data_IF_415780294319
#
_entry.id   IF_415780294319
#
_cell.length_a   1.000
_cell.length_b   1.000
_cell.length_c   1.000
_cell.angle_alpha   90.00
_cell.angle_beta   90.00
_cell.angle_gamma   90.00
#
_symmetry.space_group_name_H-M   'P 1'
#
loop_
_entity.id
_entity.type
_entity.pdbx_description
1 polymer ?
#
# COMPACT_ATOMS: atom_id res chain seq x y z
N UNK A 1 40.74 6.11 -39.80
CA UNK A 1 39.55 6.13 -39.58
C UNK A 1 38.72 5.65 -37.97
N UNK A 2 38.32 6.11 -37.26
CA UNK A 2 38.21 5.57 -35.66
C UNK A 2 36.54 6.03 -35.69
N UNK A 3 35.80 4.98 -35.04
CA UNK A 3 34.55 5.20 -34.56
C UNK A 3 34.12 5.74 -33.65
N UNK A 4 33.53 6.61 -33.87
CA UNK A 4 33.12 7.43 -32.67
C UNK A 4 31.85 6.62 -31.90
N UNK A 5 32.36 5.82 -30.13
CA UNK A 5 30.89 5.95 -29.70
C UNK A 5 30.31 6.78 -29.39
N UNK A 6 29.09 6.02 -29.32
CA UNK A 6 27.96 6.54 -28.88
C UNK A 6 27.67 5.93 -27.38
N UNK A 7 27.98 7.22 -26.66
CA UNK A 7 27.82 7.15 -24.74
C UNK A 7 26.22 7.74 -24.85
N UNK A 8 25.21 6.38 -24.97
CA UNK A 8 24.09 6.21 -24.57
C UNK A 8 23.84 6.66 -23.11
N UNK A 9 23.66 7.92 -22.36
CA UNK A 9 23.17 7.75 -20.96
C UNK A 9 22.15 7.07 -20.62
N UNK A 10 21.93 6.18 -19.89
CA UNK A 10 21.03 5.54 -19.66
C UNK A 10 20.04 6.31 -18.53
N UNK A 11 19.20 7.00 -19.04
CA UNK A 11 18.02 7.74 -18.46
C UNK A 11 18.00 6.56 -17.07
N UNK A 12 18.05 6.66 -15.84
CA UNK A 12 17.50 5.83 -14.53
C UNK A 12 15.93 6.04 -15.06
N UNK A 13 15.21 4.91 -14.90
CA UNK A 13 13.93 4.85 -15.52
C UNK A 13 13.46 5.26 -14.55
N UNK A 14 12.28 5.72 -14.65
CA UNK A 14 10.99 6.25 -12.90
C UNK A 14 10.14 4.54 -12.49
N UNK A 15 10.69 3.65 -12.76
CA UNK A 15 10.29 2.80 -13.05
C UNK A 15 10.55 1.39 -11.66
N UNK A 16 11.50 1.88 -10.16
CA UNK A 16 11.49 1.24 -9.30
C UNK A 16 10.25 2.37 -8.59
N UNK A 17 9.45 2.74 -8.50
CA UNK A 17 8.20 2.75 -7.04
C UNK A 17 8.94 2.63 -5.89
N UNK A 18 10.12 3.68 -5.64
CA UNK A 18 11.14 2.82 -4.91
C UNK A 18 10.93 2.49 -2.98
N UNK A 19 10.92 1.84 -2.79
CA UNK A 19 10.70 0.51 -1.44
C UNK A 19 12.38 1.20 -0.89
N UNK A 20 12.19 2.59 -0.45
CA UNK A 20 13.44 3.15 -0.04
C UNK A 20 13.85 2.67 1.39
N UNK A 21 12.65 1.87 1.71
CA UNK A 21 12.62 1.33 3.16
C UNK A 21 13.64 0.07 3.23
N UNK A 22 13.59 -0.59 1.83
CA UNK A 22 14.45 -1.30 1.85
C UNK A 22 15.79 -1.17 1.09
N UNK A 23 15.68 -0.63 -0.03
CA UNK A 23 17.03 0.05 -0.49
C UNK A 23 18.40 0.97 -0.49
N UNK A 24 17.55 1.65 1.00
CA UNK A 24 18.46 2.91 1.69
C UNK A 24 17.26 2.64 2.94
N UNK A 25 17.77 2.21 4.08
CA UNK A 25 17.05 1.26 5.08
C UNK A 25 17.51 2.55 6.23
N UNK A 26 18.61 3.29 6.03
CA UNK A 26 18.90 4.14 7.29
C UNK A 26 18.47 5.48 6.40
N UNK A 27 17.92 6.11 5.45
CA UNK A 27 17.25 6.94 4.90
C UNK A 27 16.63 8.37 6.23
N UNK A 28 16.38 9.36 6.21
CA UNK A 28 15.26 9.97 6.98
C UNK A 28 13.84 9.50 6.33
N UNK A 29 13.56 8.97 5.05
CA UNK A 29 12.66 8.51 4.36
C UNK A 29 12.03 7.44 5.56
N UNK A 30 13.10 6.73 5.43
CA UNK A 30 12.53 5.29 5.61
C UNK A 30 12.60 4.99 7.17
N UNK A 31 13.04 6.38 8.19
CA UNK A 31 12.59 6.74 9.55
C UNK A 31 11.15 6.99 9.59
N UNK A 32 10.43 8.14 8.45
CA UNK A 32 9.15 8.43 8.83
C UNK A 32 7.98 7.29 8.58
N UNK A 33 8.90 6.30 7.47
CA UNK A 33 7.89 5.18 7.61
C UNK A 33 7.64 4.14 9.24
N UNK A 34 9.29 4.12 9.77
CA UNK A 34 8.87 3.42 11.24
C UNK A 34 8.38 4.27 12.12
N UNK A 35 8.03 5.11 11.89
CA UNK A 35 7.41 6.19 13.03
C UNK A 35 5.94 6.30 12.57
N UNK A 36 5.35 6.03 11.36
CA UNK A 36 4.31 5.48 10.72
C UNK A 36 3.75 4.30 11.80
N UNK A 37 4.64 2.99 11.46
CA UNK A 37 4.46 1.95 12.10
C UNK A 37 4.31 1.95 13.57
N UNK A 38 4.78 2.52 13.77
CA UNK A 38 5.29 2.69 15.42
C UNK A 38 3.45 3.42 16.01
N UNK A 39 3.49 4.26 15.30
CA UNK A 39 1.97 4.87 15.11
C UNK A 39 0.72 4.25 15.12
N UNK A 40 0.76 3.06 14.83
CA UNK A 40 -0.17 2.25 14.16
C UNK A 40 -0.07 1.32 15.28
N UNK A 41 0.56 0.73 15.77
CA UNK A 41 0.71 -0.20 16.81
C UNK A 41 0.40 0.41 17.80
N UNK A 42 0.75 1.69 18.05
CA UNK A 42 0.15 2.04 19.37
C UNK A 42 -1.04 2.74 19.46
N UNK A 43 -1.78 2.36 18.04
CA UNK A 43 -3.40 2.04 17.93
C UNK A 43 -4.29 0.94 18.18
N UNK A 44 -3.34 -0.08 18.70
CA UNK A 44 -3.76 -1.44 19.07
C UNK A 44 -3.51 -1.54 20.30
N UNK A 45 -4.36 -0.45 21.25
CA UNK A 45 -4.23 -0.56 22.44
C UNK A 45 -5.07 -1.82 23.02
N UNK A 46 -6.74 -1.89 22.38
CA UNK A 46 -7.47 -2.55 22.57
C UNK A 46 -7.75 -3.23 21.46
N UNK A 47 -7.70 -3.72 20.23
CA UNK A 47 -7.92 -4.01 19.17
C UNK A 47 -6.89 -4.35 18.47
N UNK A 48 -6.07 -5.36 18.08
CA UNK A 48 -5.12 -6.16 16.85
C UNK A 48 -5.55 -5.86 15.74
N UNK A 49 -4.71 -5.24 15.43
CA UNK A 49 -4.74 -4.63 13.71
C UNK A 49 -4.24 -6.03 12.93
N UNK A 50 -4.93 -6.69 12.47
CA UNK A 50 -4.70 -7.85 11.39
C UNK A 50 -5.04 -7.17 9.70
N UNK A 51 -5.56 -6.19 9.41
CA UNK A 51 -5.94 -5.69 7.95
C UNK A 51 -5.60 -4.19 8.17
N UNK A 52 -4.82 -3.26 7.34
CA UNK A 52 -4.86 -2.17 6.94
C UNK A 52 -5.09 -1.42 5.34
N UNK A 53 -6.08 -1.07 5.49
CA UNK A 53 -6.41 -0.34 4.24
C UNK A 53 -5.83 1.14 3.56
N UNK A 54 -4.84 1.47 2.70
CA UNK A 54 -4.44 2.50 2.33
C UNK A 54 -4.92 3.28 1.04
N UNK A 55 -5.85 4.06 1.42
CA UNK A 55 -6.04 5.11 0.39
C UNK A 55 -5.50 6.06 0.28
N UNK A 56 -6.61 7.19 -0.94
CA UNK A 56 -6.02 8.66 -1.09
C UNK A 56 -7.39 9.02 -1.75
N UNK A 57 -7.61 10.56 -1.16
CA UNK A 57 -8.70 11.37 -1.82
C UNK A 57 -8.37 11.13 -3.86
N UNK A 58 -7.55 11.53 -4.08
CA UNK A 58 -6.89 11.63 -5.67
C UNK A 58 -5.86 10.46 -6.25
N UNK A 59 -5.92 10.39 -7.58
CA UNK A 59 -5.13 9.04 -8.26
C UNK A 59 -3.14 10.61 -7.74
N UNK A 60 -2.82 9.22 -7.76
CA UNK A 60 -0.81 9.46 -7.64
C UNK A 60 -0.63 10.56 -6.84
N UNK A 61 -1.63 9.96 -5.38
CA UNK A 61 -1.13 10.64 -4.20
C UNK A 61 -0.07 9.87 -3.27
N UNK A 62 0.27 8.68 -3.84
CA UNK A 62 1.19 7.62 -3.35
C UNK A 62 0.94 6.57 -2.62
N UNK A 63 -0.53 6.22 -2.49
CA UNK A 63 -1.25 4.90 -2.27
C UNK A 63 0.11 3.80 -1.94
N UNK A 64 -0.02 3.21 -3.09
CA UNK A 64 1.08 2.12 -3.48
C UNK A 64 2.42 1.96 -3.05
N UNK A 65 3.30 3.29 -3.11
CA UNK A 65 4.32 3.38 -2.68
C UNK A 65 4.52 3.59 -0.78
N UNK A 66 3.32 4.06 -0.11
CA UNK A 66 3.14 4.32 1.11
C UNK A 66 3.00 2.43 1.50
N UNK A 67 1.78 2.01 1.09
CA UNK A 67 1.37 0.42 1.14
C UNK A 67 3.04 -0.24 1.17
N UNK A 68 3.92 -0.32 0.00
CA UNK A 68 4.99 -1.21 0.05
C UNK A 68 5.72 -0.99 1.10
N UNK A 69 6.29 0.65 1.01
CA UNK A 69 7.60 0.98 2.51
C UNK A 69 6.35 0.69 3.64
N UNK A 70 5.43 0.82 3.67
CA UNK A 70 4.05 0.43 4.98
C UNK A 70 4.95 -1.05 5.57
N UNK A 71 4.90 -1.84 4.01
CA UNK A 71 5.06 -3.53 4.27
C UNK A 71 6.44 -3.60 4.91
N UNK A 72 7.06 -3.83 4.09
CA UNK A 72 8.88 -3.79 4.73
C UNK A 72 8.94 -3.64 6.01
N UNK A 73 9.01 -2.01 6.28
CA UNK A 73 8.93 -1.47 7.79
C UNK A 73 8.60 -2.84 8.77
N UNK A 74 7.20 -3.44 8.62
CA UNK A 74 6.19 -4.35 9.33
C UNK A 74 7.23 -5.92 8.72
N UNK A 75 7.65 -5.64 7.56
CA UNK A 75 8.28 -7.30 7.59
C UNK A 75 9.70 -7.17 8.06
N UNK A 76 10.47 -6.45 8.00
CA UNK A 76 11.60 -5.79 9.14
C UNK A 76 11.58 -6.38 10.30
N UNK A 77 10.49 -6.04 11.30
CA UNK A 77 10.18 -6.25 12.69
C UNK A 77 10.10 -7.98 12.92
N UNK A 78 9.90 -8.89 11.75
CA UNK A 78 9.72 -10.39 11.83
C UNK A 78 8.08 -10.53 12.03
N UNK A 79 7.30 -9.55 11.44
CA UNK A 79 6.29 -10.17 10.77
C UNK A 79 5.83 -10.51 9.69
N UNK A 80 5.12 -11.53 9.25
CA UNK A 80 4.50 -12.19 8.01
C UNK A 80 3.61 -11.15 7.30
N UNK A 81 3.94 -10.56 6.29
CA UNK A 81 3.49 -9.25 5.92
C UNK A 81 2.95 -10.01 4.49
N UNK A 82 1.74 -9.89 4.25
CA UNK A 82 1.04 -9.59 2.59
C UNK A 82 0.35 -8.28 2.42
N UNK A 83 1.16 -8.12 1.18
CA UNK A 83 0.39 -6.98 0.31
C UNK A 83 -0.61 -7.24 -0.64
N UNK A 84 -1.86 -6.59 -0.25
CA UNK A 84 -2.96 -6.99 -1.69
C UNK A 84 -2.83 -6.28 -2.31
N UNK A 85 -2.88 -5.96 -3.91
CA UNK A 85 -3.61 -5.38 -4.91
C UNK A 85 -5.06 -5.07 -4.94
N UNK A 86 -5.72 -4.67 -4.12
CA UNK A 86 -7.36 -4.36 -4.34
C UNK A 86 -7.68 -3.14 -5.19
N UNK A 87 -6.70 -2.05 -5.77
CA UNK A 87 -6.29 -1.43 -6.89
C UNK A 87 -7.09 -2.64 -8.14
N UNK A 88 -8.03 -3.17 -8.25
CA UNK A 88 -8.40 -4.02 -9.88
C UNK A 88 -8.64 -3.33 -10.88
N UNK A 89 -8.90 -1.65 -10.66
CA UNK A 89 -9.04 -0.95 -11.93
C UNK A 89 -8.02 -0.43 -12.44
N UNK A 90 -6.93 0.22 -11.72
CA UNK A 90 -5.42 0.27 -12.15
C UNK A 90 -4.30 -0.25 -11.38
N UNK A 91 -4.11 -1.44 -11.40
CA UNK A 91 -3.69 -2.10 -10.40
C UNK A 91 -1.79 -1.80 -10.82
N UNK A 92 -1.40 -1.46 -9.63
CA UNK A 92 0.50 -1.07 -9.69
C UNK A 92 1.23 -1.90 -8.52
N UNK A 93 0.59 -2.49 -7.98
CA UNK A 93 1.70 -3.36 -6.97
C UNK A 93 2.76 -4.75 -7.54
N UNK A 94 2.34 -5.15 -8.86
CA UNK A 94 3.15 -6.38 -9.69
C UNK A 94 4.27 -4.97 -10.05
N UNK A 95 4.32 -3.75 -10.64
CA UNK A 95 5.31 -3.09 -11.50
C UNK A 95 6.27 -2.55 -9.85
N UNK A 96 5.53 -2.67 -8.64
CA UNK A 96 6.78 -2.27 -7.56
C UNK A 96 7.80 -3.16 -7.38
N UNK A 97 7.10 -4.74 -6.76
CA UNK A 97 7.66 -5.63 -6.86
C UNK A 97 8.24 -6.82 -7.87
N UNK A 98 7.79 -5.96 -8.90
CA UNK A 98 8.37 -6.65 -10.37
C UNK A 98 7.81 -8.50 -10.52
N UNK A 99 6.54 -8.62 -9.97
CA UNK A 99 6.03 -9.66 -10.41
C UNK A 99 5.06 -9.77 -11.89
N UNK A 100 3.93 -10.95 -12.12
CA UNK A 100 3.62 -10.92 -13.08
C UNK A 100 2.18 -10.56 -12.37
N UNK A 101 1.32 -10.14 -13.56
CA UNK A 101 -0.46 -9.74 -12.60
C UNK A 101 -1.17 -11.21 -13.69
N UNK A 102 -1.39 -11.99 -14.07
CA UNK A 102 -1.58 -13.06 -14.68
C UNK A 102 -2.51 -13.17 -13.56
N UNK A 103 -1.83 -13.94 -12.19
CA UNK A 103 -2.90 -14.29 -11.28
C UNK A 103 -2.83 -13.77 -9.71
N UNK A 104 -3.91 -13.13 -9.07
CA UNK A 104 -4.18 -12.74 -7.79
C UNK A 104 -5.78 -12.93 -7.37
N UNK A 105 -5.68 -11.57 -6.96
CA UNK A 105 -7.02 -11.01 -6.32
C UNK A 105 -8.81 -11.45 -6.76
N UNK A 106 -8.22 -10.88 -7.76
CA UNK A 106 -9.59 -11.30 -9.11
C UNK A 106 -9.44 -12.66 -9.05
N UNK A 107 -8.51 -13.64 -9.48
CA UNK A 107 -8.79 -15.07 -9.92
C UNK A 107 -9.61 -15.77 -8.46
N UNK A 108 -8.71 -15.31 -7.10
CA UNK A 108 -9.09 -15.84 -5.85
C UNK A 108 -10.75 -15.69 -5.62
N UNK A 109 -11.08 -14.68 -5.99
CA UNK A 109 -12.43 -14.02 -6.00
C UNK A 109 -13.53 -14.45 -6.55
N UNK A 110 -12.95 -15.09 -8.02
CA UNK A 110 -13.55 -15.82 -9.02
C UNK A 110 -13.44 -17.03 -8.84
N UNK A 111 -13.06 -17.49 -8.13
CA UNK A 111 -12.53 -19.14 -7.91
C UNK A 111 -12.02 -20.05 -8.98
N UNK A 112 -10.75 -19.42 -9.70
CA UNK A 112 -10.46 -19.73 -10.64
C UNK A 112 -8.74 -19.77 -10.30
N UNK A 113 -8.75 -20.19 -8.73
CA UNK A 113 -7.40 -20.12 -8.61
C UNK A 113 -7.40 -20.59 -7.22
N UNK A 114 -6.40 -20.95 -6.67
CA UNK A 114 -5.87 -21.41 -5.17
C UNK A 114 -5.81 -20.17 -4.38
N UNK A 115 -5.11 -20.39 -3.30
CA UNK A 115 -4.80 -18.89 -2.41
C UNK A 115 -3.08 -19.01 -2.65
N UNK A 116 -2.71 -20.40 -2.64
CA UNK A 116 -0.68 -20.43 -2.44
C UNK A 116 -0.75 -20.39 -4.03
N UNK A 117 -1.43 -20.40 -5.11
CA UNK A 117 -1.28 -19.85 -6.44
C UNK A 117 -0.73 -18.35 -6.75
N UNK A 118 -1.79 -17.81 -6.57
CA UNK A 118 -1.64 -16.10 -6.31
C UNK A 118 -0.79 -15.57 -5.30
N UNK A 119 -0.17 -15.94 -4.35
CA UNK A 119 0.30 -15.83 -3.56
C UNK A 119 2.17 -15.65 -3.66
N UNK A 120 2.79 -14.61 -3.74
CA UNK A 120 3.83 -14.68 -4.54
C UNK A 120 5.21 -14.09 -3.05
N UNK A 121 6.11 -14.67 -3.22
CA UNK A 121 7.08 -13.97 -2.43
C UNK A 121 7.67 -12.70 -2.81
N UNK A 122 8.06 -12.00 -2.36
CA UNK A 122 8.56 -10.77 -2.78
C UNK A 122 10.35 -11.22 -2.59
N UNK A 123 11.17 -9.93 -2.77
CA UNK A 123 12.93 -10.07 -2.65
C UNK A 123 13.34 -9.78 -0.91
N UNK A 124 11.93 -9.96 -0.19
CA UNK A 124 12.31 -9.32 1.41
C UNK A 124 11.67 -10.55 2.47
N UNK A 125 12.12 -10.76 3.18
CA UNK A 125 11.76 -11.89 4.21
C UNK A 125 10.38 -11.38 5.17
N UNK A 126 10.25 -12.09 4.68
CA UNK A 126 8.72 -12.19 5.51
C UNK A 126 7.94 -11.34 4.97
N UNK A 127 7.84 -10.53 3.72
CA UNK A 127 7.15 -10.12 2.80
C UNK A 127 6.58 -10.51 1.63
N UNK A 128 5.23 -11.22 1.67
CA UNK A 128 4.59 -11.26 0.57
C UNK A 128 3.57 -10.87 -0.28
N UNK A 129 3.15 -11.35 -1.59
CA UNK A 129 2.48 -10.01 -2.50
C UNK A 129 1.25 -11.16 -2.99
N UNK A 130 0.30 -10.44 -2.96
CA UNK A 130 -0.87 -10.99 -3.84
C UNK A 130 -1.15 -10.01 -5.09
N UNK A 131 -1.08 -9.83 -6.46
CA UNK A 131 -1.30 -8.80 -7.36
C UNK A 131 -2.60 -9.03 -7.38
N UNK A 132 -3.24 -7.63 -8.42
CA UNK A 132 -4.70 -7.84 -8.15
C UNK A 132 -5.53 -8.73 -8.98
N UNK A 133 -4.19 -9.46 -9.88
CA UNK A 133 -5.07 -10.32 -11.32
C UNK A 133 -5.31 -9.61 -12.34
N UNK A 134 -5.84 -9.85 -13.61
CA UNK A 134 -6.59 -9.11 -14.50
C UNK A 134 -7.80 -8.52 -14.03
N UNK A 135 -7.67 -7.66 -14.84
CA UNK A 135 -8.53 -6.63 -14.27
C UNK A 135 -10.38 -6.76 -14.83
N UNK A 136 -11.35 -7.31 -13.39
CA UNK A 136 -12.42 -7.89 -13.75
C UNK A 136 -13.37 -6.74 -13.78
N UNK A 137 -14.43 -7.11 -14.67
CA UNK A 137 -15.75 -5.89 -15.39
C UNK A 137 -16.31 -5.61 -14.10
N UNK A 138 -16.82 -6.13 -12.60
CA UNK A 138 -17.43 -6.06 -11.40
C UNK A 138 -16.54 -5.92 -10.47
N UNK A 139 -15.41 -5.44 -10.39
CA UNK A 139 -14.93 -5.09 -8.92
C UNK A 139 -15.03 -4.75 -7.48
N UNK A 140 -16.30 -3.55 -7.74
CA UNK A 140 -16.64 -3.50 -6.71
C UNK A 140 -18.15 -4.80 -5.86
N UNK A 141 -18.44 -5.24 -6.41
CA UNK A 141 -19.06 -6.16 -6.19
C UNK A 141 -18.56 -7.80 -5.85
N UNK A 142 -17.00 -7.98 -6.45
CA UNK A 142 -16.29 -8.77 -6.03
C UNK A 142 -16.06 -8.37 -4.26
N UNK A 143 -15.10 -7.27 -4.18
CA UNK A 143 -15.17 -6.62 -2.77
C UNK A 143 -15.78 -6.59 -2.03
N UNK A 144 -17.09 -6.67 -2.20
CA UNK A 144 -18.36 -6.80 -1.31
C UNK A 144 -18.74 -8.02 -1.48
N UNK A 145 -18.37 -9.35 -1.82
CA UNK A 145 -19.01 -10.20 -1.99
C UNK A 145 -18.22 -11.63 -0.85
N UNK A 146 -19.14 -12.63 -0.12
CA UNK A 146 -18.79 -13.22 0.65
C UNK A 146 -17.46 -14.11 0.34
N UNK A 147 -17.15 -13.95 -0.77
CA UNK A 147 -15.83 -14.45 -1.21
C UNK A 147 -14.67 -13.72 -0.69
N UNK A 148 -15.10 -12.38 -1.04
CA UNK A 148 -13.94 -11.63 -0.22
C UNK A 148 -13.91 -11.65 1.18
N UNK A 149 -15.34 -11.88 1.96
CA UNK A 149 -15.17 -12.39 3.36
C UNK A 149 -14.29 -13.63 4.15
N UNK A 150 -14.51 -14.46 3.15
CA UNK A 150 -13.90 -15.59 3.12
C UNK A 150 -12.25 -15.91 3.24
N UNK A 151 -11.82 -14.95 2.24
CA UNK A 151 -10.52 -14.74 1.81
C UNK A 151 -9.70 -13.85 2.61
N UNK A 152 -10.60 -12.84 3.59
CA UNK A 152 -10.14 -12.04 4.84
C UNK A 152 -10.22 -13.07 5.69
N UNK A 153 -10.54 -14.54 6.09
CA UNK A 153 -10.50 -14.81 7.52
C UNK A 153 -9.63 -15.91 6.92
N UNK A 154 -9.14 -16.65 5.80
CA UNK A 154 -8.47 -17.04 5.61
C UNK A 154 -6.82 -16.23 5.48
N UNK A 155 -6.48 -15.37 4.92
CA UNK A 155 -5.44 -14.66 4.91
C UNK A 155 -5.06 -14.40 6.45
N UNK A 156 -5.91 -13.83 7.23
CA UNK A 156 -5.87 -13.93 9.11
C UNK A 156 -4.96 -14.84 9.76
N UNK A 157 -5.80 -16.29 9.10
CA UNK A 157 -4.37 -17.28 9.75
C UNK A 157 -3.47 -17.67 9.44
N UNK A 158 -3.11 -17.08 8.29
CA UNK A 158 -1.69 -17.40 7.32
C UNK A 158 -0.65 -15.97 7.29
N UNK A 159 -1.39 -14.97 7.79
CA UNK A 159 -0.35 -13.66 8.25
C UNK A 159 -0.71 -13.11 9.20
N UNK A 160 0.24 -12.55 9.52
CA UNK A 160 0.56 -11.07 11.05
C UNK A 160 -0.14 -9.88 10.64
N UNK A 161 -0.10 -9.48 9.21
CA UNK A 161 -0.80 -8.56 8.93
C UNK A 161 -0.96 -8.06 7.27
N UNK A 162 -2.16 -8.04 6.94
CA UNK A 162 -2.05 -7.78 5.65
C UNK A 162 -3.01 -6.52 4.97
N UNK A 163 -2.04 -5.73 4.12
CA UNK A 163 -1.95 -4.54 3.80
C UNK A 163 -2.60 -4.14 2.84
N UNK A 164 -4.03 -3.72 2.30
CA UNK A 164 -4.62 -3.50 0.57
C UNK A 164 -4.59 -2.25 0.22
N UNK A 165 -3.72 -2.11 -0.90
CA UNK A 165 -3.92 -1.06 -2.20
C UNK A 165 -4.80 -0.86 -2.44
N UNK A 166 -5.81 0.20 -2.18
CA UNK A 166 -6.76 0.55 -2.81
C UNK A 166 -6.98 2.03 -3.86
N UNK A 167 -8.08 2.12 -4.96
CA UNK A 167 -8.03 3.37 -5.60
C UNK A 167 -8.38 4.34 -4.82
N UNK A 168 -8.19 5.46 -5.19
CA UNK A 168 -8.73 6.93 -4.62
C UNK A 168 -10.42 6.50 -4.08
N UNK A 169 -10.40 7.47 -2.92
CA UNK A 169 -12.02 6.97 -2.90
C UNK A 169 -12.70 8.11 -3.16
N UNK A 170 -12.78 8.84 -3.59
CA UNK A 170 -13.63 10.04 -4.61
C UNK A 170 -13.80 9.49 -5.83
N UNK A 171 -12.54 8.55 -6.39
CA UNK A 171 -13.16 8.05 -7.81
C UNK A 171 -14.26 6.83 -7.81
N UNK A 172 -14.03 6.35 -6.95
CA UNK A 172 -15.35 4.93 -7.07
C UNK A 172 -14.97 4.09 -5.25
N UNK A 173 -16.01 2.91 -5.33
CA UNK A 173 -17.16 2.98 -3.96
C UNK A 173 -16.02 1.49 -3.55
N UNK A 174 -15.31 1.22 -4.40
CA UNK A 174 -14.34 -0.22 -3.91
C UNK A 174 -13.39 0.36 -2.84
N UNK A 175 -13.09 1.23 -2.10
CA UNK A 175 -12.39 1.73 -1.42
C UNK A 175 -13.10 1.86 0.07
N UNK A 176 -14.29 2.63 -0.05
CA UNK A 176 -15.34 2.52 0.64
C UNK A 176 -16.08 1.26 1.23
N UNK A 177 -16.45 -0.01 0.30
CA UNK A 177 -16.55 -1.54 0.55
C UNK A 177 -15.35 -2.13 1.70
N UNK A 178 -14.23 -2.12 1.08
CA UNK A 178 -12.84 -2.65 1.67
C UNK A 178 -12.76 -1.89 3.39
N UNK A 179 -13.06 -0.82 3.36
CA UNK A 179 -12.70 -0.02 4.69
C UNK A 179 -13.40 -0.56 5.81
N UNK A 180 -15.06 -1.07 5.38
CA UNK A 180 -16.11 -1.81 6.33
C UNK A 180 -15.31 -3.07 6.73
N UNK A 181 -14.36 -3.87 6.12
CA UNK A 181 -13.89 -5.24 6.36
C UNK A 181 -12.38 -5.16 7.11
N UNK A 182 -11.78 -4.17 6.84
CA UNK A 182 -10.61 -3.61 6.98
C UNK A 182 -10.42 -3.22 8.28
N UNK A 183 -9.62 -3.76 9.78
CA UNK A 183 -9.73 -2.93 11.07
C UNK A 183 -8.82 -2.38 11.26
N UNK A 184 -7.90 -1.57 10.36
CA UNK A 184 -8.16 -0.56 10.41
C UNK A 184 -7.65 0.65 8.70
N UNK A 185 -8.07 1.64 8.24
CA UNK A 185 -7.52 2.92 7.09
C UNK A 185 -6.61 3.86 7.49
N UNK A 186 -5.48 4.03 6.56
CA UNK A 186 -4.75 4.88 6.05
C UNK A 186 -5.22 5.93 5.43
N UNK A 187 -5.39 7.41 5.61
CA UNK A 187 -5.78 7.93 3.98
C UNK A 187 -4.38 8.98 3.81
N UNK A 188 -3.73 8.58 2.72
CA UNK A 188 -2.88 9.12 2.36
C UNK A 188 -3.50 10.41 1.16
N UNK A 189 -2.57 11.88 1.95
CA UNK A 189 -2.92 13.50 1.08
C UNK A 189 -1.89 13.95 0.57
N UNK A 190 -1.80 14.30 -0.33
CA UNK A 190 -0.13 14.62 -1.16
C UNK A 190 -0.42 16.51 -0.55
N UNK A 191 0.68 16.89 -0.07
CA UNK A 191 1.59 17.83 0.18
C UNK A 191 1.13 18.94 -0.62
N UNK A 192 0.75 20.13 -0.48
CA UNK A 192 0.70 21.28 -1.68
C UNK A 192 -0.28 20.69 -3.34
N UNK A 193 -0.73 19.50 -2.91
CA UNK A 193 -1.55 19.17 -4.40
C UNK A 193 -3.06 18.63 -3.77
N UNK A 194 -3.37 17.98 -2.95
CA UNK A 194 -4.56 17.91 -2.26
C UNK A 194 -5.38 18.96 -1.52
N UNK A 195 -6.67 18.95 -2.02
CA UNK A 195 -7.53 20.33 -1.54
C UNK A 195 -8.29 20.06 -0.15
N UNK A 196 -8.26 20.60 0.63
CA UNK A 196 -8.76 20.67 2.09
C UNK A 196 -10.04 19.50 1.72
N UNK A 197 -10.76 20.14 1.24
CA UNK A 197 -12.05 19.57 0.56
C UNK A 197 -12.39 18.68 0.49
N UNK A 198 -11.76 17.58 -0.52
CA UNK A 198 -11.43 16.75 -1.08
C UNK A 198 -11.24 15.41 0.31
N UNK A 199 -9.68 16.74 1.00
CA UNK A 199 -9.46 15.34 2.06
C UNK A 199 -10.91 14.69 3.09
N UNK A 200 -11.20 16.22 3.45
CA UNK A 200 -12.46 15.94 4.43
C UNK A 200 -13.54 15.16 4.03
N UNK A 201 -13.89 15.53 2.79
CA UNK A 201 -14.84 14.47 2.23
C UNK A 201 -14.12 13.13 2.14
N UNK A 202 -13.53 12.77 1.59
CA UNK A 202 -13.10 11.57 1.65
C UNK A 202 -12.95 10.90 3.14
N UNK A 203 -12.37 11.61 4.05
CA UNK A 203 -12.83 11.33 5.56
C UNK A 203 -14.08 10.99 5.73
N UNK A 204 -15.51 11.64 5.43
CA UNK A 204 -16.48 11.29 5.26
C UNK A 204 -16.95 10.58 4.69
N UNK A 205 -16.80 10.13 3.53
CA UNK A 205 -17.04 8.87 3.16
C UNK A 205 -16.32 7.48 3.80
N UNK A 206 -14.99 7.30 3.98
CA UNK A 206 -14.83 6.45 4.98
C UNK A 206 -15.16 5.96 6.28
N UNK A 207 -15.89 7.13 6.96
CA UNK A 207 -16.53 7.01 8.04
C UNK A 207 -18.12 6.90 8.28
N UNK A 208 -18.84 7.32 7.59
CA UNK A 208 -19.86 6.65 6.33
C UNK A 208 -19.94 5.24 6.07
N UNK A 209 -18.75 4.51 5.58
CA UNK A 209 -18.69 3.03 5.46
C UNK A 209 -18.48 2.62 6.55
N UNK A 210 -18.25 3.28 7.89
CA UNK A 210 -18.08 2.69 9.24
C UNK A 210 -16.77 1.80 8.69
N UNK A 211 -16.15 2.78 8.22
CA UNK A 211 -14.32 1.92 8.14
C UNK A 211 -13.73 2.47 9.82
N UNK A 212 -12.25 1.78 10.44
CA UNK A 212 -11.91 2.77 11.02
C UNK A 212 -10.40 3.08 10.69
N UNK A 213 -10.62 4.57 10.58
CA UNK A 213 -9.49 5.87 10.01
C UNK A 213 -9.08 5.36 11.29
N UNK A 214 -7.65 5.40 11.17
CA UNK A 214 -6.52 5.06 12.03
C UNK A 214 -5.84 6.65 11.80
N UNK A 215 -6.11 7.67 10.88
CA UNK A 215 -5.05 8.69 10.41
C UNK A 215 -4.67 9.10 9.31
N UNK A 216 -3.77 10.04 9.16
CA UNK A 216 -3.77 10.60 7.69
C UNK A 216 -2.32 10.36 7.86
N UNK A 217 -1.66 10.43 6.46
CA UNK A 217 -0.17 10.68 6.14
C UNK A 217 -0.40 11.53 4.62
N UNK A 218 0.47 12.61 5.06
CA UNK A 218 1.03 14.05 4.07
C UNK A 218 1.98 13.13 3.71
N UNK A 219 1.74 12.70 2.14
CA UNK A 219 2.84 12.92 1.27
C UNK A 219 3.41 13.83 0.71
N UNK A 220 4.85 13.59 -0.02
CA UNK A 220 4.98 14.39 -1.09
C UNK A 220 5.38 16.21 -0.27
N UNK A 221 5.56 15.89 0.78
CA UNK A 221 5.99 17.57 1.26
C UNK A 221 7.18 17.83 1.42
N UNK A 222 7.26 18.93 0.51
CA UNK A 222 8.58 19.74 0.45
C UNK A 222 9.59 19.69 1.81
N UNK A 223 10.85 19.40 1.77
CA UNK A 223 11.43 19.70 3.01
C UNK A 223 11.72 21.45 2.85
N UNK A 224 11.52 22.33 3.78
CA UNK A 224 11.63 23.46 3.64
C UNK A 224 13.19 23.49 4.09
N UNK A 225 14.36 23.87 3.46
CA UNK A 225 15.45 24.01 4.26
C UNK A 225 15.87 24.58 5.52
N UNK A 226 16.39 23.62 6.48
CA UNK A 226 16.21 24.13 8.02
C UNK A 226 15.02 23.51 8.65
N UNK A 227 14.43 22.81 8.73
CA UNK A 227 13.13 22.37 9.51
C UNK A 227 13.24 20.95 9.96
N UNK A 228 14.00 19.91 9.76
CA UNK A 228 13.62 18.72 10.34
C UNK A 228 15.41 18.32 10.34
N UNK A 229 15.31 17.85 11.94
CA UNK A 229 16.22 16.91 12.38
C UNK A 229 17.51 17.40 13.36
N UNK A 230 17.68 18.33 14.05
CA UNK A 230 18.61 18.15 14.91
C UNK A 230 18.66 16.02 15.34
N UNK A 231 19.93 15.72 14.77
CA UNK A 231 20.31 14.32 14.64
C UNK A 231 20.63 14.41 16.40
N UNK A 232 20.34 13.26 16.55
CA UNK A 232 20.58 12.45 18.00
C UNK A 232 21.19 11.50 17.27
N UNK A 233 22.72 11.10 17.35
CA UNK A 233 23.66 10.24 17.24
C UNK A 233 24.49 10.61 16.88
N UNK A 234 25.28 11.10 17.67
CA UNK A 234 26.83 11.08 18.09
C UNK A 234 27.71 9.47 17.77
N UNK A 235 28.59 9.59 17.28
CA UNK A 235 29.23 8.07 16.60
C UNK A 235 29.03 7.29 15.61
#
# INVERSE_FOLDING_TARGET
>A
MALKGFKRERKRSSQSRSLITHINPRSPIAEQYRTMRTNIQFTQVDQTIRSLMVTSSGPGEGKSTTVANLAVVFAQQGKKVLVVDADMRKPTVHYTFRLNNTLGLTNILTKQATLEEAINDSLIDNLYVMTSGPVPPNPAELLGSSAMENLLAELYEQFDLVIFDTPPVLAVTDAQILANQCNGTILVVSSGKTEIDYANKSKELLLNAKGRLLGVVLNNKKDKKGSYYYYYGGK
#
